data_IF_075247201556
#
_entry.id   IF_075247201556
#
_cell.length_a   1.000
_cell.length_b   1.000
_cell.length_c   1.000
_cell.angle_alpha   90.00
_cell.angle_beta   90.00
_cell.angle_gamma   90.00
#
_symmetry.space_group_name_H-M   'P 1'
#
loop_
_entity.id
_entity.type
_entity.pdbx_description
1 polymer ?
#
# COMPACT_ATOMS: atom_id res chain seq x y z
N UNK A 1 -14.36 -12.73 10.05
CA UNK A 1 -13.55 -11.87 8.85
C UNK A 1 -13.54 -13.53 7.79
N UNK A 2 -13.73 -13.15 6.44
CA UNK A 2 -14.04 -14.19 5.53
C UNK A 2 -12.64 -14.32 5.46
N UNK A 3 -11.13 -13.10 5.11
CA UNK A 3 -10.10 -13.19 5.16
C UNK A 3 -8.91 -14.46 6.12
N UNK A 4 -9.61 -14.76 7.07
CA UNK A 4 -9.54 -15.51 8.11
C UNK A 4 -9.62 -16.87 7.81
N UNK A 5 -10.52 -16.97 7.02
CA UNK A 5 -11.09 -18.68 6.46
C UNK A 5 -10.21 -18.25 5.24
N UNK A 6 -10.24 -17.64 4.46
CA UNK A 6 -9.08 -17.90 2.85
C UNK A 6 -7.74 -18.22 3.59
N UNK A 7 -7.07 -17.51 4.43
CA UNK A 7 -5.91 -17.98 5.06
C UNK A 7 -5.43 -19.00 5.90
N UNK A 8 -6.79 -19.71 6.39
CA UNK A 8 -6.82 -21.03 7.12
C UNK A 8 -7.18 -21.71 6.12
N UNK A 9 -7.42 -21.79 4.76
CA UNK A 9 -7.48 -22.72 3.78
C UNK A 9 -6.13 -22.94 2.75
N UNK A 10 -5.78 -21.51 2.70
CA UNK A 10 -4.53 -21.66 2.30
C UNK A 10 -3.42 -21.98 2.75
N UNK A 11 -3.30 -22.26 4.37
CA UNK A 11 -2.37 -22.72 5.44
C UNK A 11 -2.16 -24.31 5.55
N UNK A 12 -3.65 -24.80 4.80
CA UNK A 12 -4.15 -26.21 4.66
C UNK A 12 -3.78 -26.47 3.23
N UNK A 13 -3.17 -25.57 2.03
CA UNK A 13 -2.69 -25.68 0.94
C UNK A 13 -3.63 -25.96 0.03
N UNK A 14 -5.09 -25.76 0.30
CA UNK A 14 -6.12 -25.04 -0.31
C UNK A 14 -5.76 -23.47 -1.08
N UNK A 15 -6.12 -23.53 -2.54
CA UNK A 15 -5.59 -22.27 -3.18
C UNK A 15 -7.22 -22.12 -3.39
N UNK A 16 -7.68 -21.03 -3.28
CA UNK A 16 -8.68 -19.86 -3.74
C UNK A 16 -8.64 -19.31 -4.88
N UNK A 17 -9.27 -19.27 -6.08
CA UNK A 17 -9.18 -18.31 -7.44
C UNK A 17 -10.29 -18.23 -8.10
N UNK A 18 -10.45 -17.29 -8.88
CA UNK A 18 -11.61 -16.62 -9.81
C UNK A 18 -11.03 -17.25 -10.94
N UNK A 19 -12.08 -18.13 -11.67
CA UNK A 19 -11.62 -18.30 -13.40
C UNK A 19 -11.91 -17.15 -14.49
N UNK A 20 -11.66 -17.23 -15.09
CA UNK A 20 -12.27 -16.68 -16.56
C UNK A 20 -13.80 -15.72 -16.77
N UNK A 21 -14.32 -16.87 -15.98
CA UNK A 21 -15.77 -16.46 -16.07
C UNK A 21 -16.00 -15.58 -14.57
N UNK A 22 -15.33 -15.64 -13.69
CA UNK A 22 -15.34 -15.24 -12.66
C UNK A 22 -15.82 -15.82 -11.58
N UNK A 23 -15.99 -17.43 -11.79
CA UNK A 23 -16.47 -18.04 -10.69
C UNK A 23 -15.14 -18.57 -9.85
N UNK A 24 -15.95 -18.98 -8.62
CA UNK A 24 -14.82 -19.36 -7.47
C UNK A 24 -14.16 -20.89 -8.17
N UNK A 25 -12.98 -21.31 -8.02
CA UNK A 25 -13.01 -22.47 -8.04
C UNK A 25 -11.67 -22.48 -6.54
N UNK A 26 -11.00 -24.04 -5.95
CA UNK A 26 -10.75 -24.11 -4.44
C UNK A 26 -9.77 -25.73 -5.85
N UNK A 27 -8.69 -25.42 -5.61
CA UNK A 27 -7.74 -26.49 -5.62
C UNK A 27 -7.40 -26.63 -4.35
N UNK A 28 -8.13 -28.24 -4.32
CA UNK A 28 -7.52 -28.90 -3.21
C UNK A 28 -6.41 -29.88 -3.36
N UNK A 29 -5.42 -29.79 -2.31
CA UNK A 29 -3.76 -30.70 -2.30
C UNK A 29 -3.90 -32.27 -1.94
N UNK A 30 -5.55 -32.70 -1.91
CA UNK A 30 -5.87 -34.17 -1.54
C UNK A 30 -6.98 -34.46 -2.78
N UNK A 31 -6.80 -35.79 -2.82
CA UNK A 31 -8.10 -36.26 -3.64
C UNK A 31 -9.17 -36.26 -2.51
N UNK A 32 -10.34 -36.53 -3.54
CA UNK A 32 -11.49 -36.33 -2.72
C UNK A 32 -11.59 -37.03 -1.22
N UNK A 33 -11.44 -38.25 -1.31
CA UNK A 33 -11.56 -38.97 -0.17
C UNK A 33 -10.73 -38.99 1.00
N UNK A 34 -9.90 -38.00 0.74
CA UNK A 34 -8.80 -37.73 1.72
C UNK A 34 -8.96 -36.43 2.54
N UNK A 35 -9.95 -35.32 1.87
CA UNK A 35 -10.15 -34.17 2.18
C UNK A 35 -10.24 -34.09 3.65
N UNK A 36 -9.69 -33.55 4.77
CA UNK A 36 -9.97 -33.20 6.43
C UNK A 36 -11.48 -32.44 6.31
N UNK A 37 -11.91 -33.41 7.36
CA UNK A 37 -12.75 -33.18 7.90
C UNK A 37 -13.21 -31.55 8.39
N UNK A 38 -12.17 -31.03 8.71
CA UNK A 38 -12.40 -29.10 9.05
C UNK A 38 -12.20 -28.68 7.80
N UNK A 39 -12.07 -28.74 6.79
CA UNK A 39 -12.09 -28.04 5.39
C UNK A 39 -13.33 -28.27 4.80
N UNK A 40 -13.97 -29.10 4.44
CA UNK A 40 -15.63 -29.41 3.85
C UNK A 40 -16.43 -28.15 4.48
N UNK A 41 -16.58 -27.97 5.81
CA UNK A 41 -17.36 -26.95 6.79
C UNK A 41 -16.75 -25.61 6.16
N UNK A 42 -15.24 -24.86 5.84
CA UNK A 42 -14.99 -24.54 5.78
C UNK A 42 -14.88 -23.76 3.92
N UNK A 43 -15.11 -24.78 3.22
CA UNK A 43 -15.21 -24.33 1.87
C UNK A 43 -16.86 -24.05 1.62
N UNK A 44 -17.33 -24.47 2.68
CA UNK A 44 -19.25 -24.69 2.37
C UNK A 44 -19.33 -23.33 2.81
N UNK A 45 -18.60 -22.38 4.32
CA UNK A 45 -18.71 -21.04 4.57
C UNK A 45 -18.10 -19.83 3.15
N UNK A 46 -17.06 -20.70 2.60
CA UNK A 46 -16.70 -19.61 1.11
C UNK A 46 -17.49 -19.81 -0.06
N UNK A 47 -18.52 -20.93 -0.10
CA UNK A 47 -19.48 -20.77 -0.98
C UNK A 47 -20.43 -20.02 -0.34
N UNK A 48 -21.04 -19.56 0.55
CA UNK A 48 -21.90 -19.24 1.22
C UNK A 48 -21.35 -17.21 1.65
N UNK A 49 -20.52 -17.26 1.47
CA UNK A 49 -20.01 -16.05 1.13
C UNK A 49 -19.62 -15.47 0.02
N UNK A 50 -19.90 -15.99 -1.06
CA UNK A 50 -19.06 -16.09 -2.53
C UNK A 50 -18.87 -14.42 -2.62
N UNK A 51 -19.88 -13.73 -2.72
CA UNK A 51 -19.55 -12.34 -3.10
C UNK A 51 -18.57 -11.25 -1.95
N UNK A 52 -18.18 -11.84 -0.76
CA UNK A 52 -16.99 -11.25 0.09
C UNK A 52 -15.66 -11.91 -0.49
N UNK A 53 -15.75 -13.19 -1.06
CA UNK A 53 -14.73 -13.83 -1.62
C UNK A 53 -14.41 -13.57 -2.85
N UNK A 54 -15.20 -12.73 -3.50
CA UNK A 54 -14.71 -12.80 -4.55
C UNK A 54 -13.90 -11.21 -4.99
N UNK A 55 -14.77 -10.22 -4.01
CA UNK A 55 -13.71 -9.11 -3.60
C UNK A 55 -12.44 -9.43 -3.01
N UNK A 56 -12.52 -9.92 -1.85
CA UNK A 56 -10.77 -10.64 -1.79
C UNK A 56 -10.32 -11.41 -2.57
N UNK A 57 -10.45 -12.03 -3.51
CA UNK A 57 -9.58 -12.59 -4.51
C UNK A 57 -9.21 -11.46 -5.79
N UNK A 58 -10.27 -10.57 -6.22
CA UNK A 58 -10.23 -9.58 -7.02
C UNK A 58 -9.65 -8.45 -6.62
N UNK A 59 -9.05 -8.80 -5.73
CA UNK A 59 -7.72 -7.18 -4.76
C UNK A 59 -6.74 -8.13 -5.35
N UNK A 60 -6.45 -6.86 -6.20
CA UNK A 60 -4.98 -6.78 -6.60
C UNK A 60 -3.99 -5.89 -6.04
N UNK A 61 -2.86 -7.00 -4.51
CA UNK A 61 -1.98 -6.39 -4.00
C UNK A 61 -0.70 -5.72 -4.50
N UNK A 62 -0.65 -6.57 -5.38
CA UNK A 62 0.45 -5.48 -6.05
C UNK A 62 0.23 -4.33 -6.94
N UNK A 63 -0.79 -4.56 -7.46
CA UNK A 63 -1.40 -2.74 -8.52
C UNK A 63 -1.16 -2.05 -6.75
N UNK A 64 -2.19 -2.47 -6.17
CA UNK A 64 -2.14 -0.92 -4.87
C UNK A 64 -0.64 -0.70 -4.49
N UNK A 65 0.32 -1.21 -4.65
CA UNK A 65 1.28 -1.26 -4.16
C UNK A 65 2.16 -0.66 -5.40
N UNK A 66 2.04 -0.89 -6.54
CA UNK A 66 2.49 -0.13 -7.83
C UNK A 66 2.00 1.25 -7.77
N UNK A 67 0.89 1.83 -7.67
CA UNK A 67 0.19 2.66 -7.52
C UNK A 67 1.15 3.60 -6.31
N UNK A 68 1.33 2.91 -5.21
CA UNK A 68 1.81 3.90 -4.27
C UNK A 68 3.47 4.37 -4.64
N UNK A 69 4.06 3.51 -4.90
CA UNK A 69 5.13 3.33 -5.76
C UNK A 69 5.57 4.26 -6.33
N UNK A 70 4.80 4.46 -7.50
CA UNK A 70 4.98 5.57 -8.78
C UNK A 70 4.61 6.63 -8.02
N UNK A 71 4.23 7.13 -6.96
CA UNK A 71 3.91 8.35 -6.18
C UNK A 71 5.11 8.61 -5.45
N UNK A 72 5.55 7.43 -5.15
CA UNK A 72 7.31 7.97 -4.44
C UNK A 72 8.54 7.80 -5.80
N UNK A 73 8.17 7.01 -6.65
CA UNK A 73 9.12 6.99 -8.10
C UNK A 73 9.24 8.84 -8.67
N UNK A 74 8.28 9.33 -8.74
CA UNK A 74 8.15 10.85 -8.71
C UNK A 74 8.42 11.87 -8.06
N UNK A 75 8.41 11.57 -6.89
CA UNK A 75 9.36 12.46 -6.18
C UNK A 75 11.03 12.30 -6.08
N UNK A 76 11.35 11.24 -6.11
CA UNK A 76 12.77 10.85 -7.00
C UNK A 76 13.43 11.10 -7.77
N UNK A 77 12.33 10.83 -9.11
CA UNK A 77 13.10 11.42 -10.22
C UNK A 77 13.01 13.02 -10.17
N UNK A 78 11.76 13.92 -9.75
CA UNK A 78 11.83 15.23 -9.46
C UNK A 78 13.33 16.16 -8.64
N UNK A 79 13.31 15.42 -7.37
CA UNK A 79 14.05 15.92 -6.33
C UNK A 79 15.55 15.57 -6.46
N UNK A 80 16.21 13.86 -6.81
CA UNK A 80 16.86 12.98 -6.82
C UNK A 80 17.35 12.44 -5.07
N UNK A 81 18.78 12.82 -5.36
CA UNK A 81 19.43 12.87 -4.00
C UNK A 81 18.46 13.50 -2.83
N UNK A 82 18.14 15.31 -3.56
CA UNK A 82 17.54 15.84 -2.69
C UNK A 82 16.43 15.47 -1.73
N UNK A 83 15.75 14.67 -2.37
CA UNK A 83 14.55 13.64 -1.34
C UNK A 83 15.03 13.11 -0.23
N UNK A 84 15.79 12.63 0.26
CA UNK A 84 16.56 11.67 0.88
C UNK A 84 16.58 12.39 2.33
N UNK A 85 17.03 13.52 1.83
CA UNK A 85 17.60 14.99 3.12
C UNK A 85 16.28 15.46 3.42
N UNK A 86 15.23 15.56 2.95
CA UNK A 86 14.34 16.18 3.23
C UNK A 86 12.71 15.90 4.07
N UNK A 87 13.01 14.51 4.35
CA UNK A 87 12.14 14.28 6.09
C UNK A 87 12.54 14.22 6.94
N UNK A 88 13.87 13.86 7.14
CA UNK A 88 14.76 14.50 8.39
C UNK A 88 14.56 15.74 8.75
N UNK A 89 15.00 16.49 7.12
CA UNK A 89 14.61 18.06 7.68
C UNK A 89 13.38 18.33 8.21
N UNK A 90 12.42 18.07 7.25
CA UNK A 90 10.64 18.57 8.06
C UNK A 90 10.87 17.65 9.43
N UNK A 91 11.01 16.73 9.93
CA UNK A 91 11.25 16.57 11.38
C UNK A 91 11.38 17.26 12.13
N UNK A 92 12.34 17.65 11.68
CA UNK A 92 13.43 19.00 12.60
C UNK A 92 13.07 20.54 12.69
N UNK A 93 12.64 20.70 11.55
CA UNK A 93 12.63 22.20 11.58
C UNK A 93 10.95 22.24 11.14
N UNK A 94 10.23 21.80 10.48
CA UNK A 94 8.83 21.84 10.28
C UNK A 94 7.77 20.81 10.36
N UNK A 95 7.49 20.01 11.67
CA UNK A 95 6.97 18.58 11.79
C UNK A 95 5.52 19.18 11.42
N UNK A 96 4.96 20.03 11.29
CA UNK A 96 3.75 19.73 10.41
C UNK A 96 3.43 19.24 8.90
N UNK A 97 4.85 19.37 8.41
CA UNK A 97 5.07 18.72 7.20
C UNK A 97 5.49 17.41 7.29
N UNK A 98 5.55 17.31 8.57
CA UNK A 98 6.20 15.46 8.24
C UNK A 98 5.10 14.79 8.96
N UNK A 99 3.91 15.64 9.62
CA UNK A 99 2.72 15.10 9.68
C UNK A 99 1.98 14.87 8.59
N UNK A 100 1.95 15.39 7.64
CA UNK A 100 0.82 15.68 6.24
C UNK A 100 1.69 14.27 5.81
N UNK A 101 3.02 13.86 5.52
CA UNK A 101 3.37 12.75 5.07
C UNK A 101 2.83 11.67 5.98
N UNK A 102 2.66 11.56 7.56
CA UNK A 102 2.60 10.47 8.01
C UNK A 102 1.22 10.23 8.00
N UNK A 103 0.35 11.12 7.61
CA UNK A 103 -0.81 11.13 7.79
C UNK A 103 -1.33 9.94 6.46
N UNK A 104 -0.66 10.65 5.50
CA UNK A 104 -1.06 10.52 3.72
C UNK A 104 -0.44 8.68 4.06
N UNK A 105 0.87 8.27 4.86
CA UNK A 105 1.00 7.21 4.97
C UNK A 105 0.15 6.14 5.79
N UNK A 106 -0.41 6.72 6.75
CA UNK A 106 -1.24 5.74 7.67
C UNK A 106 -3.11 5.95 6.56
N UNK A 107 -3.18 6.83 5.92
CA UNK A 107 -4.34 6.40 4.88
C UNK A 107 -4.03 5.45 4.05
N UNK A 108 -2.79 5.28 3.45
CA UNK A 108 -2.32 4.41 2.48
C UNK A 108 -2.62 2.56 3.16
N UNK A 109 -1.45 2.87 4.43
CA UNK A 109 -1.57 1.17 5.55
C UNK A 109 -3.59 0.95 6.00
N UNK A 110 -4.43 2.28 6.08
CA UNK A 110 -5.58 1.79 6.35
C UNK A 110 -6.42 1.52 5.06
N UNK A 111 -6.09 2.28 3.64
CA UNK A 111 -6.84 1.85 2.73
C UNK A 111 -6.44 0.46 2.10
N UNK A 112 -5.41 0.33 1.93
CA UNK A 112 -4.47 -1.20 1.98
C UNK A 112 -5.02 -1.87 2.74
N UNK A 113 -5.18 -2.25 3.82
CA UNK A 113 -5.69 -3.34 4.89
C UNK A 113 -7.23 -3.35 4.66
N UNK A 114 -8.58 -2.23 4.25
CA UNK A 114 -9.38 -2.21 3.86
C UNK A 114 -9.80 -2.37 2.55
N UNK A 115 -9.02 -3.11 1.60
CA UNK A 115 -9.10 -3.11 0.28
C UNK A 115 -9.61 -1.85 -0.58
N UNK A 116 -9.80 -1.23 -0.07
CA UNK A 116 -10.32 0.26 -0.99
C UNK A 116 -8.99 0.69 -1.60
N UNK A 117 -9.49 0.05 -2.92
CA UNK A 117 -8.74 0.74 -4.52
C UNK A 117 -8.63 2.35 -4.69
N UNK A 118 -10.17 3.06 -4.64
CA UNK A 118 -10.14 4.21 -4.60
C UNK A 118 -9.38 5.12 -3.22
N UNK A 119 -9.79 4.86 -2.11
CA UNK A 119 -8.81 5.10 -0.59
C UNK A 119 -7.41 4.94 -0.84
N UNK A 120 -6.66 3.46 -1.61
CA UNK A 120 -5.19 4.05 -2.33
C UNK A 120 -4.60 4.74 -2.89
N UNK A 121 -5.76 5.07 -4.07
CA UNK A 121 -5.51 6.26 -5.10
C UNK A 121 -5.15 7.52 -4.58
N UNK A 122 -6.24 8.25 -3.46
CA UNK A 122 -6.28 8.81 -2.95
C UNK A 122 -5.48 9.06 -1.90
N UNK A 123 -5.17 8.03 -1.36
CA UNK A 123 -3.87 8.20 -0.02
C UNK A 123 -2.56 8.67 -1.00
N UNK A 124 -2.45 7.95 -2.11
CA UNK A 124 -0.81 7.68 -2.83
C UNK A 124 -0.99 9.14 -3.46
N UNK A 125 -2.16 9.62 -4.13
CA UNK A 125 -1.91 11.10 -4.71
C UNK A 125 -1.29 12.20 -3.31
N UNK A 126 -2.14 11.90 -2.39
CA UNK A 126 -1.54 12.66 -1.24
C UNK A 126 -0.64 12.89 -0.58
N UNK A 127 0.41 11.25 -0.64
CA UNK A 127 2.05 10.92 -0.37
C UNK A 127 2.57 11.78 -1.27
N UNK A 128 2.17 12.24 -2.87
CA UNK A 128 2.83 12.66 -3.65
C UNK A 128 3.11 14.17 -3.44
N UNK A 129 1.77 14.73 -3.38
CA UNK A 129 1.75 15.71 -3.07
C UNK A 129 2.69 16.49 -1.64
N UNK A 130 2.11 15.88 -0.36
CA UNK A 130 2.60 15.57 0.64
C UNK A 130 4.60 15.76 0.77
N UNK A 131 4.96 14.94 -0.12
CA UNK A 131 6.19 15.11 -0.14
C UNK A 131 6.96 15.77 -1.03
N UNK A 132 6.06 15.92 -2.41
CA UNK A 132 6.32 17.35 -3.59
C UNK A 132 6.78 18.74 -2.17
N UNK A 133 5.92 18.93 -1.29
CA UNK A 133 5.93 19.73 -0.49
C UNK A 133 7.36 19.91 0.17
N UNK A 134 7.25 19.11 0.78
CA UNK A 134 8.59 18.81 2.04
C UNK A 134 9.82 19.02 1.12
N UNK A 135 9.57 18.56 0.03
CA UNK A 135 11.53 18.70 -1.10
C UNK A 135 11.16 20.16 -1.58
N UNK A 136 10.39 20.33 -1.63
CA UNK A 136 10.31 22.19 -2.00
C UNK A 136 10.58 23.04 -0.88
N UNK A 137 10.17 22.92 0.21
CA UNK A 137 10.59 23.88 1.56
C UNK A 137 12.20 23.09 1.67
N UNK A 138 12.40 22.11 1.86
CA UNK A 138 14.25 21.53 1.96
C UNK A 138 15.14 21.86 0.93
N UNK A 139 14.80 21.70 -0.11
CA UNK A 139 15.42 23.09 -1.62
C UNK A 139 15.80 24.55 -1.12
N UNK A 140 14.87 25.22 -0.31
CA UNK A 140 14.79 26.38 -0.46
C UNK A 140 15.42 26.74 1.01
N UNK A 141 15.51 25.98 2.06
CA UNK A 141 16.09 26.29 2.98
C UNK A 141 17.90 25.99 2.85
N UNK A 142 17.93 25.05 1.91
CA UNK A 142 19.49 24.56 1.31
C UNK A 142 19.87 25.47 0.52
N UNK A 143 19.02 26.56 -0.28
CA UNK A 143 19.41 27.40 -1.53
C UNK A 143 20.17 28.48 -0.33
N UNK A 144 19.19 28.67 0.43
CA UNK A 144 18.99 30.23 1.14
C UNK A 144 21.06 29.59 2.44
N UNK A 145 21.22 28.66 3.14
CA UNK A 145 22.08 28.23 3.77
C UNK A 145 23.54 28.41 2.48
N UNK A 146 23.45 27.81 1.27
CA UNK A 146 24.12 28.40 0.65
C UNK A 146 24.27 30.00 -0.13
N UNK A 147 23.31 30.27 -0.41
CA UNK A 147 23.84 31.92 -0.28
C UNK A 147 24.25 32.42 0.31
N UNK A 148 24.13 32.27 2.65
CA UNK A 148 24.83 33.02 2.98
C UNK A 148 26.29 32.52 3.06
N UNK A 149 26.28 31.72 2.77
CA UNK A 149 28.26 31.11 2.73
C UNK A 149 28.68 32.02 1.92
N UNK A 150 28.05 32.03 0.54
CA UNK A 150 28.83 33.06 -0.23
C UNK A 150 28.76 34.53 0.03
N UNK A 151 27.86 35.15 0.40
CA UNK A 151 27.89 36.58 1.06
C UNK A 151 28.65 36.38 1.74
N UNK A 152 29.18 35.54 3.31
CA UNK A 152 29.89 35.92 4.10
C UNK A 152 31.90 35.35 4.11
N UNK A 153 31.71 35.08 2.39
CA UNK A 153 32.80 35.43 2.14
C UNK A 153 33.46 36.49 1.50
N UNK A 154 32.78 36.94 1.47
CA UNK A 154 33.45 38.58 0.77
C UNK A 154 33.01 39.82 2.04
#
# INVERSE_FOLDING_TARGET
MIYSLIDQLNSQGVALSLDDKGHLKATLPWPVKEIPSNVLPMLQRVKTSRAEVEEVLSWDEEKSFTVYRAAIRKMGATFGKLALGSLPWARRHRPELEKVVRDAEQAFCRAHNERDMPGVRAASAAMEKAGMVVCVEFKKAADEVRRRREAGNK
#
